data_IF_831278939866
#
_entry.id   IF_831278939866
#
_cell.length_a   1.000
_cell.length_b   1.000
_cell.length_c   1.000
_cell.angle_alpha   90.00
_cell.angle_beta   90.00
_cell.angle_gamma   90.00
#
_symmetry.space_group_name_H-M   'P 1'
#
loop_
_entity.id
_entity.type
_entity.pdbx_description
1 polymer ?
#
# COMPACT_ATOMS: atom_id res chain seq x y z
N UNK A 1 -6.42 -58.21 -24.24
CA UNK A 1 -7.14 -58.94 -22.35
C UNK A 1 -8.87 -58.59 -23.00
N UNK A 2 -9.42 -59.70 -22.60
CA UNK A 2 -11.19 -59.69 -22.95
C UNK A 2 -11.22 -58.29 -21.80
N UNK A 3 -12.59 -57.77 -22.86
CA UNK A 3 -12.95 -56.35 -22.36
C UNK A 3 -14.39 -56.31 -21.38
N UNK A 4 -14.21 -56.19 -20.23
CA UNK A 4 -14.89 -56.78 -18.74
C UNK A 4 -15.66 -55.55 -18.51
N UNK A 5 -15.99 -54.48 -19.75
CA UNK A 5 -17.16 -53.24 -19.35
C UNK A 5 -18.22 -53.46 -19.82
N UNK A 6 -18.68 -54.88 -18.86
CA UNK A 6 -20.47 -54.70 -18.65
C UNK A 6 -20.67 -53.45 -17.88
N UNK A 7 -21.48 -52.70 -18.30
CA UNK A 7 -21.68 -51.32 -17.89
C UNK A 7 -22.10 -51.01 -16.84
N UNK A 8 -21.45 -49.72 -16.03
CA UNK A 8 -21.74 -49.38 -14.98
C UNK A 8 -22.95 -48.90 -15.06
N UNK A 9 -24.04 -48.32 -16.59
CA UNK A 9 -25.11 -48.03 -16.62
C UNK A 9 -26.02 -48.92 -16.26
N UNK A 10 -25.87 -50.85 -16.02
CA UNK A 10 -26.84 -51.32 -16.09
C UNK A 10 -27.31 -51.34 -14.78
N UNK A 11 -25.97 -50.79 -13.71
CA UNK A 11 -26.24 -51.26 -12.25
C UNK A 11 -27.28 -50.68 -11.58
N UNK A 12 -27.80 -49.41 -11.88
CA UNK A 12 -28.50 -48.40 -11.14
C UNK A 12 -30.24 -48.92 -11.97
N UNK A 13 -30.43 -50.18 -12.31
CA UNK A 13 -32.05 -50.16 -12.21
C UNK A 13 -32.59 -51.38 -11.56
N UNK A 14 -31.53 -51.99 -11.15
CA UNK A 14 -31.99 -52.87 -10.21
C UNK A 14 -32.79 -52.98 -9.02
N UNK A 15 -33.91 -53.06 -8.60
CA UNK A 15 -34.51 -52.77 -7.33
C UNK A 15 -33.91 -54.16 -6.07
N UNK A 16 -33.81 -55.33 -6.72
CA UNK A 16 -33.38 -56.25 -5.51
C UNK A 16 -32.03 -55.84 -4.25
N UNK A 17 -31.10 -55.08 -4.17
CA UNK A 17 -30.05 -55.11 -4.31
C UNK A 17 -30.02 -54.97 -2.75
N UNK A 18 -29.07 -55.74 -1.83
CA UNK A 18 -28.75 -55.53 -0.36
C UNK A 18 -27.55 -54.31 -0.30
N UNK A 19 -27.33 -53.73 0.80
CA UNK A 19 -26.72 -52.62 1.15
C UNK A 19 -25.18 -53.29 0.58
N UNK A 20 -25.17 -54.40 1.20
CA UNK A 20 -23.33 -54.78 0.80
C UNK A 20 -23.06 -54.71 -0.80
N UNK A 21 -23.85 -54.86 -1.79
CA UNK A 21 -23.57 -54.94 -3.33
C UNK A 21 -23.68 -53.27 -3.63
N UNK A 22 -23.99 -52.35 -2.90
CA UNK A 22 -24.16 -50.85 -3.59
C UNK A 22 -23.24 -50.42 -3.00
N UNK A 23 -22.64 -50.90 -1.72
CA UNK A 23 -21.34 -50.34 -1.16
C UNK A 23 -19.96 -50.98 -2.15
N UNK A 24 -19.74 -52.01 -2.81
CA UNK A 24 -19.09 -52.39 -3.59
C UNK A 24 -19.12 -51.65 -4.87
N UNK A 25 -20.55 -51.46 -5.11
CA UNK A 25 -20.34 -50.29 -6.85
C UNK A 25 -20.04 -49.24 -6.28
N UNK A 26 -20.24 -48.26 -5.13
CA UNK A 26 -19.45 -47.20 -4.84
C UNK A 26 -17.71 -47.44 -4.69
N UNK A 27 -17.06 -48.32 -4.30
CA UNK A 27 -16.26 -48.59 -3.95
C UNK A 27 -15.22 -48.72 -5.60
N UNK A 28 -16.12 -49.69 -6.54
CA UNK A 28 -15.59 -49.62 -7.66
C UNK A 28 -15.86 -48.86 -8.50
N UNK A 29 -16.93 -47.71 -8.51
CA UNK A 29 -16.68 -46.02 -8.87
C UNK A 29 -15.61 -45.51 -8.86
N UNK A 30 -15.38 -45.20 -7.04
CA UNK A 30 -14.30 -44.63 -6.76
C UNK A 30 -12.76 -44.95 -7.06
N UNK A 31 -12.87 -46.64 -7.57
CA UNK A 31 -11.23 -47.16 -7.98
C UNK A 31 -11.42 -46.77 -9.40
N UNK A 32 -12.37 -46.73 -9.92
CA UNK A 32 -12.34 -46.24 -11.47
C UNK A 32 -11.60 -44.88 -11.89
N UNK A 33 -12.66 -44.04 -11.14
CA UNK A 33 -11.97 -42.43 -10.96
C UNK A 33 -10.91 -42.01 -10.40
N UNK A 34 -10.42 -43.24 -9.65
CA UNK A 34 -8.47 -42.92 -8.89
C UNK A 34 -8.36 -42.91 -9.80
N UNK A 35 -8.07 -43.82 -10.57
CA UNK A 35 -6.87 -44.43 -11.60
C UNK A 35 -6.93 -43.46 -12.75
N UNK A 36 -8.68 -43.52 -13.46
CA UNK A 36 -8.67 -42.53 -14.63
C UNK A 36 -8.30 -40.91 -14.44
N UNK A 37 -8.18 -40.92 -13.25
CA UNK A 37 -8.13 -38.94 -13.20
C UNK A 37 -7.19 -38.90 -11.80
N UNK A 38 -6.53 -39.50 -11.33
CA UNK A 38 -5.26 -39.80 -10.73
C UNK A 38 -5.68 -39.32 -8.87
N UNK A 39 -6.85 -39.47 -8.60
CA UNK A 39 -6.91 -38.61 -7.03
C UNK A 39 -6.85 -39.79 -6.09
N UNK A 40 -5.93 -39.64 -5.35
CA UNK A 40 -5.67 -40.41 -4.63
C UNK A 40 -6.28 -40.31 -3.02
N UNK A 41 -7.18 -38.98 -3.22
CA UNK A 41 -7.43 -38.44 -1.92
C UNK A 41 -9.10 -38.00 -1.53
N UNK A 42 -9.10 -38.93 -2.06
CA UNK A 42 -11.34 -39.25 -2.06
C UNK A 42 -11.78 -37.71 -2.34
N UNK A 43 -10.95 -36.63 -2.81
CA UNK A 43 -12.08 -35.67 -3.24
C UNK A 43 -12.64 -35.35 -4.38
N UNK A 44 -13.87 -35.88 -4.75
CA UNK A 44 -14.74 -35.52 -5.78
C UNK A 44 -14.18 -33.99 -6.84
N UNK A 45 -13.41 -34.47 -7.82
CA UNK A 45 -13.32 -32.68 -8.16
C UNK A 45 -14.63 -32.33 -9.13
N UNK A 46 -15.71 -32.16 -8.31
CA UNK A 46 -16.45 -31.23 -8.89
C UNK A 46 -16.00 -29.95 -9.22
N UNK A 47 -15.74 -29.40 -10.51
CA UNK A 47 -15.22 -28.16 -10.83
C UNK A 47 -14.71 -27.46 -10.23
N UNK A 48 -13.04 -27.29 -10.25
CA UNK A 48 -12.06 -26.76 -10.26
C UNK A 48 -12.28 -25.22 -10.57
N UNK A 49 -11.97 -23.82 -10.11
CA UNK A 49 -11.66 -22.49 -10.92
C UNK A 49 -10.64 -23.24 -12.20
N UNK A 50 -11.45 -22.34 -13.32
CA UNK A 50 -10.48 -22.32 -14.73
C UNK A 50 -9.42 -22.46 -14.11
N UNK A 51 -8.62 -23.70 -14.55
CA UNK A 51 -7.30 -24.16 -14.79
C UNK A 51 -6.35 -23.56 -15.84
N UNK A 52 -5.65 -22.71 -15.44
CA UNK A 52 -4.39 -22.34 -16.49
C UNK A 52 -3.23 -22.89 -15.84
N UNK A 53 -3.28 -24.08 -16.96
CA UNK A 53 -1.91 -24.92 -16.84
C UNK A 53 -1.29 -26.04 -15.14
N UNK A 54 -2.83 -26.25 -14.53
CA UNK A 54 -2.53 -26.86 -13.59
C UNK A 54 -2.29 -26.96 -12.41
N UNK A 55 -2.49 -25.40 -11.96
CA UNK A 55 -2.09 -24.77 -10.83
C UNK A 55 -3.43 -24.39 -10.23
N UNK A 56 -4.05 -25.23 -8.75
CA UNK A 56 -4.65 -24.85 -8.30
C UNK A 56 -5.05 -23.28 -7.68
N UNK A 57 -5.97 -23.14 -8.11
CA UNK A 57 -6.49 -21.32 -8.23
C UNK A 57 -7.13 -21.26 -6.22
N UNK A 58 -7.08 -22.00 -6.24
CA UNK A 58 -7.62 -22.13 -4.71
C UNK A 58 -6.18 -22.13 -3.77
N UNK A 59 -4.95 -22.19 -4.78
CA UNK A 59 -3.80 -21.93 -3.92
C UNK A 59 -3.20 -21.26 -4.55
N UNK A 60 -3.89 -19.89 -5.56
CA UNK A 60 -3.09 -19.46 -6.48
C UNK A 60 -1.95 -18.18 -5.17
N UNK A 61 -1.10 -18.26 -5.68
CA UNK A 61 -0.18 -17.21 -4.61
C UNK A 61 -0.74 -15.99 -4.23
N UNK A 62 -0.86 -15.49 -3.28
CA UNK A 62 -1.65 -13.93 -2.91
C UNK A 62 -0.89 -13.45 -3.88
N UNK A 63 -1.14 -12.82 -4.07
CA UNK A 63 -0.59 -12.10 -5.32
C UNK A 63 0.50 -10.58 -5.36
N UNK A 64 -0.52 -10.59 -3.79
CA UNK A 64 0.64 -9.76 -3.06
C UNK A 64 1.28 -10.60 -1.89
N UNK A 65 2.54 -9.89 -1.62
CA UNK A 65 3.39 -10.52 -0.35
C UNK A 65 2.90 -10.40 0.98
N UNK A 66 2.37 -10.85 2.06
CA UNK A 66 2.60 -9.67 3.23
C UNK A 66 3.47 -9.56 3.77
N UNK A 67 2.46 -8.35 4.10
CA UNK A 67 3.81 -7.07 4.40
C UNK A 67 3.28 -6.08 3.27
N UNK A 68 3.35 -6.17 2.29
CA UNK A 68 2.73 -5.32 0.58
C UNK A 68 1.89 -4.20 1.17
N UNK A 69 2.25 -3.26 1.04
CA UNK A 69 1.52 -1.68 1.28
C UNK A 69 0.69 -1.17 -0.58
N UNK A 70 -0.63 -1.33 -0.63
CA UNK A 70 -1.09 -0.43 -1.24
C UNK A 70 -2.27 -0.15 -1.36
N UNK A 71 -2.28 1.30 -1.94
CA UNK A 71 -3.20 2.02 -2.01
C UNK A 71 -4.93 1.84 -3.20
N UNK A 72 -6.24 1.84 -1.80
CA UNK A 72 -7.22 1.82 -2.56
C UNK A 72 -7.95 2.40 -2.79
N UNK A 73 -8.68 2.30 -3.78
CA UNK A 73 -9.68 3.06 -4.15
C UNK A 73 -11.04 2.98 -3.76
N UNK A 74 -11.19 2.36 -2.40
CA UNK A 74 -12.18 1.88 -1.75
C UNK A 74 -12.02 2.75 -0.34
N UNK A 75 -13.38 2.64 0.52
CA UNK A 75 -13.20 3.20 1.66
C UNK A 75 -13.14 2.09 2.93
N UNK A 76 -14.20 1.12 2.28
CA UNK A 76 -13.96 -0.32 3.28
C UNK A 76 -12.66 -1.44 2.72
N UNK A 77 -12.27 -1.50 3.64
CA UNK A 77 -11.04 -2.83 3.24
C UNK A 77 -11.74 -3.56 2.89
N UNK A 78 -10.95 -4.70 2.62
CA UNK A 78 -10.57 -5.89 1.77
C UNK A 78 -10.66 -6.57 2.04
N UNK A 79 -11.10 -7.96 2.46
CA UNK A 79 -10.79 -9.16 3.10
C UNK A 79 -9.21 -9.42 3.10
N UNK A 80 -8.74 -10.01 3.85
CA UNK A 80 -6.96 -10.35 3.63
C UNK A 80 -6.03 -8.54 3.69
N UNK A 81 -6.28 -7.72 4.60
CA UNK A 81 -5.94 -6.56 4.58
C UNK A 81 -6.40 -6.02 5.89
N UNK A 82 -5.40 -5.30 6.28
CA UNK A 82 -5.07 -3.94 7.54
C UNK A 82 -4.90 -2.83 6.81
N UNK A 83 -5.75 -1.86 7.79
CA UNK A 83 -5.52 -0.42 8.00
C UNK A 83 -3.90 -0.03 8.00
N UNK A 84 -3.52 1.09 7.18
CA UNK A 84 -2.00 1.25 7.83
C UNK A 84 -2.18 2.25 8.90
N UNK A 85 -2.60 2.17 10.10
CA UNK A 85 -3.45 3.47 10.77
C UNK A 85 -3.02 3.44 11.80
N UNK A 86 -1.78 2.66 12.47
CA UNK A 86 -1.16 2.65 13.31
C UNK A 86 -1.76 2.04 14.48
N UNK A 87 -2.67 1.20 14.30
CA UNK A 87 -3.23 0.10 15.38
C UNK A 87 -2.61 -0.95 16.20
N UNK A 88 -2.80 -1.67 16.79
CA UNK A 88 -1.88 -2.58 17.63
C UNK A 88 -2.64 -3.70 17.54
N UNK A 89 -2.60 -4.82 16.38
CA UNK A 89 -3.37 -5.50 16.23
C UNK A 89 -2.53 -7.30 16.94
N UNK A 90 -3.43 -8.86 16.87
CA UNK A 90 -3.17 -9.22 17.71
C UNK A 90 -2.00 -10.53 16.89
N UNK A 91 -0.50 -10.79 17.10
CA UNK A 91 0.14 -11.73 16.76
C UNK A 91 -0.32 -12.84 16.30
N UNK A 92 -1.18 -13.34 17.22
CA UNK A 92 -2.21 -15.09 17.04
C UNK A 92 -2.73 -14.51 15.82
N UNK A 93 -4.01 -13.84 15.48
CA UNK A 93 -4.91 -13.46 14.43
C UNK A 93 -3.65 -13.13 13.20
N UNK A 94 -3.05 -12.62 12.93
CA UNK A 94 -1.88 -11.89 11.77
C UNK A 94 -0.72 -12.72 11.67
N UNK A 95 -0.35 -13.97 12.18
CA UNK A 95 0.77 -14.27 12.30
C UNK A 95 1.50 -13.93 11.70
N UNK A 96 1.03 -14.58 10.34
CA UNK A 96 1.69 -14.39 8.67
C UNK A 96 2.40 -13.29 8.47
N UNK A 97 1.74 -11.09 8.76
CA UNK A 97 2.24 -10.54 9.03
C UNK A 97 3.56 -10.42 10.29
N UNK A 98 2.71 -10.77 10.87
CA UNK A 98 4.01 -10.52 11.95
C UNK A 98 5.12 -11.27 12.13
N UNK A 99 5.32 -12.55 11.71
CA UNK A 99 6.49 -12.93 10.91
C UNK A 99 7.34 -12.02 9.96
N UNK A 100 6.72 -11.14 8.99
CA UNK A 100 7.06 -10.61 8.43
C UNK A 100 7.67 -9.18 9.18
N UNK A 101 6.70 -8.54 8.87
CA UNK A 101 7.24 -6.71 9.97
C UNK A 101 7.36 -7.23 11.64
N UNK A 102 7.17 -7.90 11.98
CA UNK A 102 7.69 -8.43 13.44
C UNK A 102 7.27 -7.27 13.97
N UNK A 103 7.65 -6.20 15.20
CA UNK A 103 7.68 -5.36 15.97
C UNK A 103 8.22 -3.78 15.51
N UNK A 104 8.45 -3.71 13.94
CA UNK A 104 9.30 -2.78 13.38
C UNK A 104 8.43 -1.33 13.27
N UNK A 105 6.98 -1.18 13.13
CA UNK A 105 6.27 -0.17 13.67
C UNK A 105 5.44 0.02 15.42
N UNK A 106 6.16 -0.69 16.02
CA UNK A 106 5.65 -0.92 17.19
C UNK A 106 5.72 -1.76 17.94
N UNK A 107 5.48 -2.24 19.26
CA UNK A 107 5.74 -3.45 20.08
C UNK A 107 4.13 -3.67 20.24
N UNK A 108 3.36 -2.84 20.11
CA UNK A 108 1.91 -3.45 20.81
C UNK A 108 1.98 -3.08 22.32
N UNK A 109 1.41 -4.04 22.83
CA UNK A 109 1.15 -4.45 24.51
C UNK A 109 2.77 -5.08 24.97
N UNK A 110 3.66 -5.16 23.84
CA UNK A 110 4.97 -5.94 24.23
C UNK A 110 4.71 -7.59 24.13
N UNK A 111 3.91 -8.02 23.93
CA UNK A 111 3.66 -9.60 24.20
C UNK A 111 2.23 -10.29 22.80
N UNK A 112 1.38 -9.87 23.21
CA UNK A 112 0.36 -10.48 22.22
C UNK A 112 0.14 -9.73 20.88
N UNK A 113 0.20 -8.21 21.14
CA UNK A 113 0.11 -7.63 19.98
C UNK A 113 1.10 -6.57 19.51
N UNK A 114 1.44 -6.23 17.88
CA UNK A 114 2.46 -5.54 17.36
C UNK A 114 1.34 -4.33 16.70
N UNK A 115 2.03 -3.33 15.97
CA UNK A 115 1.66 -2.43 15.66
C UNK A 115 1.63 -2.28 13.91
N UNK A 116 0.16 -1.62 13.34
CA UNK A 116 0.53 -1.89 11.52
C UNK A 116 1.55 -0.35 11.53
N UNK A 117 1.74 -0.13 10.30
CA UNK A 117 2.04 1.43 9.97
C UNK A 117 1.25 2.72 10.36
N UNK A 118 1.57 3.46 10.74
CA UNK A 118 0.47 4.94 10.26
C UNK A 118 1.08 5.40 9.46
N UNK A 119 0.21 6.00 8.14
CA UNK A 119 0.13 6.40 7.06
C UNK A 119 -1.04 7.36 6.51
N UNK A 120 -1.48 7.57 7.06
CA UNK A 120 -2.58 8.88 7.05
C UNK A 120 -1.64 9.93 7.09
N UNK A 121 -2.20 10.35 5.76
CA UNK A 121 -1.44 12.03 5.36
C UNK A 121 -0.07 11.67 4.92
N UNK A 122 0.78 10.47 4.75
CA UNK A 122 2.25 10.55 4.64
C UNK A 122 2.50 10.29 3.16
N UNK A 123 3.41 11.24 2.91
CA UNK A 123 3.76 11.13 1.95
C UNK A 123 4.93 9.76 1.09
N UNK A 124 4.73 8.99 0.94
CA UNK A 124 5.64 7.38 0.91
C UNK A 124 6.50 8.54 0.10
N UNK A 125 8.16 7.64 0.56
CA UNK A 125 9.70 7.64 -0.48
C UNK A 125 10.19 6.38 -0.72
N UNK A 126 10.61 6.22 -1.41
CA UNK A 126 11.82 5.02 -1.42
C UNK A 126 12.83 5.33 -0.56
N UNK A 127 12.94 4.27 -0.05
CA UNK A 127 14.70 4.04 0.82
C UNK A 127 15.48 3.98 0.40
N UNK A 128 16.73 4.52 0.64
CA UNK A 128 18.14 4.66 -0.24
C UNK A 128 18.39 3.49 -0.29
N UNK A 129 18.60 2.49 0.78
CA UNK A 129 19.02 1.17 0.70
C UNK A 129 20.21 1.11 0.84
N UNK A 130 21.25 2.06 0.99
CA UNK A 130 22.64 1.95 0.11
C UNK A 130 23.03 2.84 -0.95
N UNK A 131 22.39 3.25 -1.43
CA UNK A 131 22.55 4.06 -2.70
C UNK A 131 23.28 5.51 -2.33
N UNK A 132 23.24 6.00 -1.43
CA UNK A 132 23.98 6.87 -1.04
C UNK A 132 23.48 8.29 -1.62
N UNK A 133 22.00 8.30 -1.83
CA UNK A 133 21.28 9.50 -2.02
C UNK A 133 20.61 10.76 -0.91
N UNK A 134 20.06 9.64 -0.11
CA UNK A 134 19.75 9.74 1.30
C UNK A 134 19.99 8.90 2.15
N UNK A 135 21.53 8.91 2.59
CA UNK A 135 22.05 8.08 3.27
C UNK A 135 21.85 8.60 5.25
N UNK A 136 21.11 9.64 5.31
CA UNK A 136 20.98 10.09 6.73
C UNK A 136 19.68 9.61 6.82
N UNK A 137 19.13 8.63 6.63
CA UNK A 137 17.77 8.00 6.89
C UNK A 137 17.50 6.60 6.64
N UNK A 138 17.47 5.98 7.94
CA UNK A 138 16.91 4.57 8.31
C UNK A 138 15.34 4.16 7.64
N UNK A 139 15.36 2.86 7.20
CA UNK A 139 14.53 2.32 6.81
C UNK A 139 12.87 2.59 7.72
N UNK A 140 11.66 3.26 7.63
CA UNK A 140 10.53 3.71 7.73
C UNK A 140 10.91 4.83 8.68
N UNK A 141 11.68 5.71 8.81
CA UNK A 141 11.75 6.71 9.71
C UNK A 141 10.83 7.92 9.07
N UNK A 142 9.99 8.80 9.94
CA UNK A 142 9.31 9.38 9.91
C UNK A 142 10.02 11.24 9.61
N UNK A 143 9.46 11.97 8.58
CA UNK A 143 10.33 13.40 8.63
C UNK A 143 9.25 13.81 8.50
N UNK A 144 9.01 15.30 8.74
CA UNK A 144 8.59 16.33 8.71
C UNK A 144 9.12 17.03 7.16
N UNK A 145 8.05 17.99 6.59
CA UNK A 145 8.36 18.54 5.47
C UNK A 145 9.30 19.72 5.95
N UNK A 146 10.35 19.72 4.94
CA UNK A 146 11.37 20.79 4.69
C UNK A 146 11.26 21.26 3.42
N UNK A 147 11.47 22.74 3.63
CA UNK A 147 11.85 23.57 2.22
C UNK A 147 13.61 23.71 2.07
N UNK A 148 13.93 23.40 0.82
CA UNK A 148 15.25 23.44 0.76
C UNK A 148 15.84 25.51 1.10
N UNK A 149 17.11 25.02 2.04
CA UNK A 149 17.52 26.52 2.37
C UNK A 149 17.78 27.65 0.98
N UNK A 150 16.82 28.89 0.94
CA UNK A 150 17.14 29.88 0.10
C UNK A 150 17.36 30.93 0.77
N UNK A 151 18.45 31.58 0.37
CA UNK A 151 19.10 32.73 0.91
C UNK A 151 19.59 33.92 -0.25
N UNK A 152 19.36 35.25 0.53
CA UNK A 152 19.45 36.64 -0.35
C UNK A 152 19.43 37.61 0.41
N UNK A 153 19.49 39.00 -0.12
CA UNK A 153 19.62 40.06 0.61
C UNK A 153 19.18 41.03 0.08
N UNK A 154 18.70 42.03 0.45
CA UNK A 154 17.92 43.44 -0.07
C UNK A 154 18.80 44.80 0.37
N UNK A 155 19.23 45.35 -0.13
CA UNK A 155 19.94 46.65 0.48
C UNK A 155 19.35 47.60 -0.39
N UNK A 156 18.76 48.87 0.55
CA UNK A 156 18.21 49.87 0.19
C UNK A 156 19.66 51.03 0.12
N UNK A 157 19.72 52.43 -0.57
CA UNK A 157 20.50 52.74 -0.16
C UNK A 157 20.02 54.37 -0.67
N UNK A 158 20.40 55.54 0.48
CA UNK A 158 20.02 56.73 0.31
C UNK A 158 20.08 57.50 -0.65
N UNK A 159 20.64 57.60 -1.44
CA UNK A 159 21.54 57.92 -2.90
C UNK A 159 21.47 56.61 -3.86
N UNK A 160 20.62 56.69 -4.98
CA UNK A 160 20.65 56.50 -5.98
C UNK A 160 21.14 54.45 -6.05
N UNK A 161 21.27 54.14 -5.70
CA UNK A 161 21.56 52.34 -5.30
C UNK A 161 20.98 51.69 -4.35
N UNK A 162 20.16 51.13 -4.44
CA UNK A 162 19.38 49.32 -3.87
C UNK A 162 19.99 48.54 -4.36
N UNK A 163 21.01 47.49 -4.01
CA UNK A 163 21.33 46.10 -4.81
C UNK A 163 20.24 45.12 -3.76
N UNK A 164 20.22 44.01 -4.99
CA UNK A 164 19.34 42.52 -4.52
C UNK A 164 20.26 41.40 -5.31
N UNK A 165 20.43 40.39 -4.37
CA UNK A 165 21.28 39.39 -4.83
C UNK A 165 20.21 38.09 -4.37
N UNK A 166 20.98 36.68 -4.97
CA UNK A 166 20.48 35.20 -4.18
C UNK A 166 18.82 35.18 -4.88
N UNK A 167 17.81 34.74 -3.91
CA UNK A 167 16.93 34.25 -3.88
C UNK A 167 15.78 35.48 -4.44
N UNK A 168 15.69 36.51 -4.44
CA UNK A 168 15.38 37.85 -4.39
C UNK A 168 15.30 38.40 -5.59
N UNK A 169 14.41 39.22 -6.49
CA UNK A 169 14.27 39.65 -7.58
C UNK A 169 13.55 41.24 -7.26
N UNK A 170 13.94 42.15 -7.75
CA UNK A 170 13.65 43.71 -7.99
C UNK A 170 12.32 43.69 -9.06
N UNK A 171 11.21 44.17 -8.86
CA UNK A 171 10.49 44.20 -10.16
C UNK A 171 9.64 45.46 -9.86
N UNK A 172 10.14 46.65 -10.83
CA UNK A 172 9.77 48.32 -10.52
C UNK A 172 10.72 48.88 -9.66
N UNK A 173 11.56 50.05 -10.17
CA UNK A 173 12.06 50.99 -9.60
C UNK A 173 10.85 52.23 -9.77
N UNK A 174 10.65 52.30 -7.85
CA UNK A 174 9.94 53.37 -8.11
C UNK A 174 10.38 54.35 -6.83
N UNK A 175 11.43 55.28 -7.53
CA UNK A 175 12.24 56.71 -6.70
C UNK A 175 11.08 57.71 -6.90
N UNK A 176 10.13 57.38 -5.08
CA UNK A 176 9.65 58.56 -4.98
C UNK A 176 10.40 59.02 -3.65
N UNK A 177 11.54 59.80 -4.05
CA UNK A 177 12.45 61.02 -3.54
C UNK A 177 11.55 61.86 -2.91
N UNK A 178 11.17 62.26 -2.20
CA UNK A 178 10.35 63.75 -1.50
C UNK A 178 11.46 64.22 -0.42
N UNK A 179 12.24 65.20 -0.97
CA UNK A 179 13.04 66.24 -0.54
C UNK A 179 12.70 66.88 0.76
N UNK A 180 13.36 66.38 1.76
CA UNK A 180 12.71 67.26 2.82
C UNK A 180 11.58 67.00 4.24
N UNK A 181 11.41 66.04 3.66
CA UNK A 181 10.88 65.67 5.75
C UNK A 181 11.60 64.29 6.38
N UNK A 182 11.78 64.56 7.47
CA UNK A 182 13.02 63.99 8.18
C UNK A 182 12.44 62.18 8.92
N UNK A 183 11.49 61.35 7.73
CA UNK A 183 11.52 59.94 7.55
C UNK A 183 12.13 59.70 7.05
N UNK A 184 13.19 58.15 7.61
CA UNK A 184 13.99 57.36 6.41
C UNK A 184 13.04 56.92 5.47
N UNK A 185 13.42 55.74 4.60
CA UNK A 185 12.16 55.27 3.81
C UNK A 185 12.25 54.08 4.79
N UNK A 186 10.68 53.82 4.49
CA UNK A 186 10.48 52.41 5.07
C UNK A 186 10.06 51.59 4.02
N UNK A 187 10.76 50.11 4.42
CA UNK A 187 10.27 49.06 3.39
C UNK A 187 9.48 47.85 3.91
N UNK A 188 8.43 47.59 3.56
CA UNK A 188 7.47 46.54 3.33
C UNK A 188 7.80 45.46 3.38
N UNK A 189 8.47 44.23 3.57
CA UNK A 189 8.81 43.03 2.96
C UNK A 189 7.20 41.78 3.54
N UNK A 190 6.46 41.75 2.48
CA UNK A 190 5.14 40.79 2.84
C UNK A 190 5.15 39.65 1.86
N UNK A 191 5.17 38.66 2.30
CA UNK A 191 4.70 37.10 1.97
C UNK A 191 3.49 36.87 1.74
N UNK A 192 2.36 37.58 0.52
CA UNK A 192 1.27 36.72 0.95
C UNK A 192 0.97 36.38 -0.62
N UNK A 193 0.27 35.42 -0.39
CA UNK A 193 -0.16 34.91 -1.66
C UNK A 193 -1.00 35.63 -2.84
N UNK A 194 -1.87 36.68 -2.02
CA UNK A 194 -2.64 37.88 -2.47
C UNK A 194 -3.84 37.31 -3.61
N UNK A 195 -4.06 38.69 -3.90
CA UNK A 195 -5.45 38.03 -4.83
C UNK A 195 -4.53 37.39 -6.32
N UNK A 196 -5.63 36.12 -6.67
CA UNK A 196 -4.35 35.25 -8.04
C UNK A 196 -3.29 35.12 -7.11
N UNK A 197 -3.22 34.34 -6.21
CA UNK A 197 -2.17 33.84 -5.30
C UNK A 197 -1.93 32.31 -5.88
N UNK A 198 -0.90 31.87 -5.43
CA UNK A 198 -0.20 31.00 -4.81
C UNK A 198 -1.53 29.77 -4.10
N UNK A 199 -1.91 28.83 -4.48
CA UNK A 199 -2.57 27.75 -3.54
C UNK A 199 -1.86 27.27 -2.13
N UNK A 200 -2.20 28.27 -1.07
CA UNK A 200 -1.96 28.11 0.11
C UNK A 200 -2.21 27.09 1.11
N UNK A 201 -1.79 26.53 2.43
CA UNK A 201 -1.95 25.57 3.13
C UNK A 201 -1.40 25.27 4.20
N UNK A 202 -1.11 24.65 5.26
CA UNK A 202 -0.73 24.69 6.55
C UNK A 202 0.47 23.83 6.50
N UNK A 203 0.76 23.09 4.85
CA UNK A 203 1.70 21.95 4.49
C UNK A 203 2.22 22.56 3.29
N UNK A 204 3.02 22.14 2.90
CA UNK A 204 3.88 22.01 1.42
C UNK A 204 3.28 20.97 0.83
N UNK A 205 2.67 20.63 -0.38
CA UNK A 205 2.32 19.34 -0.88
C UNK A 205 2.24 19.64 -2.16
N UNK A 206 2.41 18.86 -3.15
CA UNK A 206 1.15 18.68 -4.71
C UNK A 206 0.06 18.13 -4.68
N UNK A 207 -0.51 18.59 -5.20
CA UNK A 207 -1.88 18.05 -5.98
C UNK A 207 -1.94 16.63 -5.54
N UNK A 208 -3.60 16.13 -4.49
CA UNK A 208 -2.72 14.99 -4.72
C UNK A 208 -4.06 13.88 -3.93
N UNK A 209 -4.55 13.26 -4.50
CA UNK A 209 -5.49 12.15 -3.91
C UNK A 209 -5.50 11.47 -2.88
N UNK A 210 -6.45 11.29 -1.79
CA UNK A 210 -6.16 10.61 -0.30
C UNK A 210 -7.30 9.43 -0.76
N UNK A 211 -6.08 7.89 -0.65
CA UNK A 211 -6.69 6.71 -1.03
C UNK A 211 -6.44 6.00 0.42
N UNK A 212 -7.36 4.95 0.50
CA UNK A 212 -7.10 4.15 1.60
C UNK A 212 -6.24 3.13 1.72
N UNK A 213 -4.68 3.48 2.51
CA UNK A 213 -3.49 2.83 2.73
C UNK A 213 -3.68 1.96 3.52
N UNK A 214 -3.03 -0.02 3.03
CA UNK A 214 -4.09 -1.06 3.47
C UNK A 214 -2.78 -1.73 3.30
N UNK A 215 -2.84 -2.62 3.87
CA UNK A 215 -1.10 -4.19 4.39
C UNK A 215 -1.42 -5.04 4.26
N UNK A 216 -1.37 -6.26 3.32
CA UNK A 216 -1.34 -7.41 3.52
C UNK A 216 -0.86 -8.35 4.16
N UNK A 217 -2.05 -8.82 5.14
CA UNK A 217 -1.59 -9.55 6.62
C UNK A 217 -1.68 -11.15 5.78
#
# INVERSE_FOLDING_TARGET
MPDTLLPAAAYFSDPARTNGQAKQAQDDMLAYLRERFGNTDGTLMVARPVDFGGQNLSNSPDLLPRGAIVMMATSTLPSGFLKCNGAAVGRAAYAALFGVINTFWGAGDGSTTFNVPDLRGEFLRAWDDGRGVDSGRTFGSHQFDALQNFSGWIRSAWTGGGSIDGAFTGYGSSTNNKPGTGGGPTFDIAFSPGPGGARVATETRPRNYSLLTCIKY
#
